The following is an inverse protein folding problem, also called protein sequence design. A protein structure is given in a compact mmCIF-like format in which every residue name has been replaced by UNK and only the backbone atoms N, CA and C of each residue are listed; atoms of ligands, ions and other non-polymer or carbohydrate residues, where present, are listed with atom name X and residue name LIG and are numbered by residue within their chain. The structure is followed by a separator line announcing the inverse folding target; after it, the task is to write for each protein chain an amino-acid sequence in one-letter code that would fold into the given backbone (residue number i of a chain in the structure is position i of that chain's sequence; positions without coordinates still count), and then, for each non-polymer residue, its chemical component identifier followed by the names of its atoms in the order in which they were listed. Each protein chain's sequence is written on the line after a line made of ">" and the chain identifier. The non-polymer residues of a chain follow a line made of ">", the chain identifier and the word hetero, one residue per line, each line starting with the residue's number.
data_IF_221313321944
#
_entry.id   IF_221313321944
#
_cell.length_a   1.000
_cell.length_b   1.000
_cell.length_c   1.000
_cell.angle_alpha   90.00
_cell.angle_beta   90.00
_cell.angle_gamma   90.00
#
_symmetry.space_group_name_H-M   'P 1'
#
loop_
_entity.id
_entity.type
_entity.pdbx_description
1 polymer ?
#
# COMPACT_ATOMS: atom_id res chain seq x y z
N UNK A 1 -64.47 20.51 16.06
CA UNK A 1 -65.53 20.32 16.33
C UNK A 1 -66.50 21.15 15.87
N UNK A 2 -67.52 21.00 15.00
CA UNK A 2 -68.43 19.90 15.08
C UNK A 2 -68.20 18.93 13.40
N UNK A 3 -69.63 17.93 13.78
CA UNK A 3 -69.65 17.31 12.86
C UNK A 3 -71.20 17.67 11.60
N UNK A 4 -71.58 17.28 11.05
CA UNK A 4 -71.31 15.58 10.15
C UNK A 4 -71.63 15.85 8.50
N UNK A 5 -71.84 14.44 8.32
CA UNK A 5 -72.56 14.07 7.06
C UNK A 5 -73.36 14.74 5.93
N UNK A 6 -73.91 14.25 4.84
CA UNK A 6 -73.32 13.00 3.63
C UNK A 6 -73.04 13.16 2.03
N UNK A 7 -72.90 12.84 1.11
CA UNK A 7 -73.23 12.24 -0.27
C UNK A 7 -74.36 12.53 -1.33
N UNK A 8 -74.06 12.99 -2.10
CA UNK A 8 -74.65 12.47 -3.54
C UNK A 8 -73.96 12.86 -4.50
N UNK A 9 -73.44 11.73 -5.79
CA UNK A 9 -73.57 12.26 -7.12
C UNK A 9 -75.05 12.83 -7.95
N UNK A 10 -75.75 12.75 -8.67
CA UNK A 10 -75.20 12.56 -10.32
C UNK A 10 -74.64 14.17 -11.07
N UNK A 11 -74.44 13.44 -12.35
CA UNK A 11 -75.21 13.61 -14.06
C UNK A 11 -73.78 14.33 -15.34
N UNK A 12 -73.94 13.10 -15.90
CA UNK A 12 -73.18 13.44 -17.32
C UNK A 12 -74.13 14.18 -18.48
N UNK A 13 -74.01 14.59 -19.72
CA UNK A 13 -72.95 14.35 -20.60
C UNK A 13 -73.71 15.74 -21.38
N UNK A 14 -72.73 16.10 -22.63
CA UNK A 14 -72.14 15.37 -23.93
C UNK A 14 -71.81 16.87 -24.73
N UNK A 15 -70.78 16.97 -25.21
CA UNK A 15 -70.20 16.95 -27.19
C UNK A 15 -68.87 17.82 -27.23
N UNK A 16 -68.09 16.12 -28.19
CA UNK A 16 -67.43 17.12 -29.06
C UNK A 16 -67.44 18.14 -30.07
N UNK A 17 -65.75 18.81 -30.68
CA UNK A 17 -65.57 18.69 -31.84
C UNK A 17 -64.34 19.52 -31.90
N UNK A 18 -63.32 18.78 -33.11
CA UNK A 18 -62.86 19.16 -34.04
C UNK A 18 -61.44 19.26 -33.69
N UNK A 19 -60.46 18.59 -33.96
CA UNK A 19 -58.69 19.24 -34.58
C UNK A 19 -59.03 19.44 -36.30
N UNK A 20 -58.51 20.36 -37.00
CA UNK A 20 -57.47 19.68 -37.50
C UNK A 20 -56.46 20.59 -37.52
N UNK A 21 -54.66 20.05 -37.84
CA UNK A 21 -53.88 20.88 -38.63
C UNK A 21 -52.67 21.58 -38.38
N UNK A 22 -51.63 20.54 -38.50
CA UNK A 22 -49.77 20.88 -38.28
C UNK A 22 -49.75 22.31 -39.22
N UNK A 23 -48.74 23.02 -37.88
CA UNK A 23 -47.49 22.87 -38.86
C UNK A 23 -46.23 23.85 -37.63
N UNK A 24 -45.29 23.23 -37.91
CA UNK A 24 -43.60 23.62 -37.20
C UNK A 24 -43.40 24.43 -36.12
N UNK A 25 -42.76 23.54 -34.80
CA UNK A 25 -42.27 24.31 -33.81
C UNK A 25 -40.89 23.72 -33.51
N UNK A 26 -39.84 24.79 -33.74
CA UNK A 26 -38.49 25.10 -33.40
C UNK A 26 -38.13 24.43 -32.51
N UNK A 27 -37.19 23.10 -32.48
CA UNK A 27 -36.74 22.77 -31.06
C UNK A 27 -35.37 23.14 -30.93
N UNK A 28 -35.47 23.86 -29.86
CA UNK A 28 -33.30 24.46 -29.53
C UNK A 28 -33.27 22.87 -28.50
N UNK A 29 -32.23 22.92 -28.51
CA UNK A 29 -31.35 21.41 -27.89
C UNK A 29 -31.50 21.02 -26.47
N UNK A 30 -32.55 19.86 -26.26
CA UNK A 30 -32.34 19.42 -24.92
C UNK A 30 -30.96 19.08 -24.75
N UNK A 31 -30.73 19.41 -23.25
CA UNK A 31 -29.68 19.01 -22.55
C UNK A 31 -29.21 17.32 -22.68
N UNK A 32 -28.45 16.28 -23.10
CA UNK A 32 -28.23 15.53 -23.06
C UNK A 32 -27.86 14.97 -21.40
N UNK A 33 -28.58 14.60 -20.72
CA UNK A 33 -28.47 13.82 -19.72
C UNK A 33 -27.86 12.53 -20.16
N UNK A 34 -26.14 12.29 -19.64
CA UNK A 34 -25.96 11.26 -20.28
C UNK A 34 -26.21 10.19 -18.78
N UNK A 35 -27.04 9.63 -19.32
CA UNK A 35 -27.27 7.67 -18.86
C UNK A 35 -25.91 7.52 -18.22
N UNK A 36 -25.62 7.59 -16.85
CA UNK A 36 -24.11 6.39 -16.11
C UNK A 36 -25.34 5.08 -16.63
N UNK A 37 -24.08 4.19 -17.09
CA UNK A 37 -24.47 3.01 -16.99
C UNK A 37 -24.08 2.48 -16.04
N UNK A 38 -25.09 1.34 -15.06
CA UNK A 38 -24.60 0.59 -14.23
C UNK A 38 -23.85 -0.33 -14.31
N UNK A 39 -22.96 -0.39 -15.41
CA UNK A 39 -22.00 -1.30 -15.72
C UNK A 39 -20.89 -1.14 -14.81
N UNK A 40 -20.28 -1.94 -13.26
CA UNK A 40 -19.54 -1.70 -12.35
C UNK A 40 -18.16 -1.51 -13.14
N UNK A 41 -18.00 -2.42 -14.11
CA UNK A 41 -16.73 -2.36 -14.78
C UNK A 41 -16.51 -0.89 -15.99
N UNK A 42 -17.64 -0.09 -16.22
CA UNK A 42 -17.59 0.88 -16.97
C UNK A 42 -17.05 1.95 -16.04
N UNK A 43 -17.91 1.96 -14.75
CA UNK A 43 -17.53 3.14 -13.77
C UNK A 43 -16.12 2.79 -13.58
N UNK A 44 -15.41 1.71 -12.77
CA UNK A 44 -14.55 1.87 -12.65
C UNK A 44 -13.51 2.09 -13.89
N UNK A 45 -13.62 1.94 -15.07
CA UNK A 45 -12.97 2.54 -16.00
C UNK A 45 -12.86 3.96 -16.12
N UNK A 46 -14.17 4.54 -15.61
CA UNK A 46 -14.24 5.73 -16.08
C UNK A 46 -13.47 6.90 -14.92
N UNK A 47 -13.86 6.26 -13.35
CA UNK A 47 -12.81 6.68 -11.83
C UNK A 47 -11.39 6.16 -12.42
N UNK A 48 -11.12 5.27 -13.49
CA UNK A 48 -9.55 5.30 -13.93
C UNK A 48 -8.87 6.24 -14.68
N UNK A 49 -9.41 6.28 -15.77
CA UNK A 49 -8.96 7.44 -16.59
C UNK A 49 -9.19 8.86 -15.93
N UNK A 50 -10.12 9.72 -15.56
CA UNK A 50 -10.43 10.78 -14.40
C UNK A 50 -9.21 10.89 -13.53
N UNK A 51 -8.87 9.38 -12.88
CA UNK A 51 -7.82 9.52 -12.01
C UNK A 51 -6.29 10.07 -12.94
N UNK A 52 -6.24 8.70 -13.90
CA UNK A 52 -5.04 9.31 -14.70
C UNK A 52 -4.82 11.17 -15.45
N UNK A 53 -5.94 11.42 -15.72
CA UNK A 53 -5.77 12.49 -15.93
C UNK A 53 -5.52 13.61 -15.30
N UNK A 54 -5.32 13.45 -14.11
CA UNK A 54 -4.96 14.74 -13.16
C UNK A 54 -3.26 14.80 -13.35
N UNK A 55 -2.75 13.57 -13.83
CA UNK A 55 -1.15 13.92 -13.77
C UNK A 55 -0.14 13.25 -15.58
N UNK A 56 -1.16 12.74 -16.24
CA UNK A 56 -0.81 12.24 -17.47
C UNK A 56 -1.06 13.23 -18.53
N UNK A 57 -0.56 13.26 -19.63
CA UNK A 57 -0.76 14.02 -20.68
C UNK A 57 -1.70 13.20 -21.50
N UNK A 58 -2.42 14.15 -22.36
CA UNK A 58 -4.02 13.12 -23.02
C UNK A 58 -3.81 12.31 -23.76
N UNK A 59 -2.76 12.92 -24.97
CA UNK A 59 -1.92 11.72 -25.59
C UNK A 59 -1.52 10.45 -25.14
N UNK A 60 -0.67 10.63 -23.65
CA UNK A 60 -0.38 9.58 -22.79
C UNK A 60 -1.60 8.56 -22.36
N UNK A 61 -2.62 9.16 -22.08
CA UNK A 61 -3.64 8.97 -21.37
C UNK A 61 -4.93 8.25 -22.26
N UNK A 62 -4.47 8.30 -23.86
CA UNK A 62 -5.35 7.65 -25.53
C UNK A 62 -4.44 6.33 -25.31
N UNK A 63 -3.33 6.24 -24.94
CA UNK A 63 -2.25 5.39 -25.05
C UNK A 63 -2.47 3.81 -23.94
N UNK A 64 -2.60 4.37 -22.58
CA UNK A 64 -2.90 3.88 -21.60
C UNK A 64 -4.65 2.90 -21.56
N UNK A 65 -5.51 3.96 -22.48
CA UNK A 65 -7.02 3.58 -22.93
C UNK A 65 -7.07 2.29 -23.77
N UNK A 66 -6.13 2.95 -24.77
CA UNK A 66 -6.18 1.77 -25.89
C UNK A 66 -5.11 0.51 -25.79
N UNK A 67 -4.74 0.35 -24.46
CA UNK A 67 -3.96 -1.12 -23.62
C UNK A 67 -5.08 -1.45 -23.10
N UNK A 68 -6.02 -0.95 -22.53
CA UNK A 68 -7.27 -1.30 -21.58
C UNK A 68 -8.35 -1.90 -22.83
N UNK A 69 -8.53 -1.37 -23.98
CA UNK A 69 -9.06 -2.16 -24.91
C UNK A 69 -8.44 -3.49 -25.36
N UNK A 70 -7.49 -2.93 -25.79
CA UNK A 70 -6.50 -4.79 -25.60
C UNK A 70 -7.13 -5.87 -25.19
N UNK A 71 -6.53 -5.02 -23.83
CA UNK A 71 -6.47 -6.15 -22.90
C UNK A 71 -8.31 -6.70 -22.50
N UNK A 72 -8.99 -6.02 -22.90
CA UNK A 72 -10.42 -6.22 -22.51
C UNK A 72 -10.77 -6.99 -23.39
N UNK A 73 -10.51 -6.86 -24.96
CA UNK A 73 -10.42 -7.97 -25.77
C UNK A 73 -9.98 -9.21 -25.76
N UNK A 74 -8.36 -9.30 -25.51
CA UNK A 74 -7.94 -10.25 -25.58
C UNK A 74 -8.65 -11.39 -24.30
N UNK A 75 -9.10 -10.83 -23.27
CA UNK A 75 -9.60 -11.94 -21.76
C UNK A 75 -11.14 -11.53 -22.70
N UNK A 76 -11.57 -11.49 -23.62
CA UNK A 76 -13.28 -11.15 -23.56
C UNK A 76 -14.04 -12.75 -23.34
N UNK A 77 -13.23 -13.44 -23.80
CA UNK A 77 -14.06 -14.71 -23.34
C UNK A 77 -13.61 -15.56 -21.42
N UNK A 78 -12.67 -14.98 -21.09
CA UNK A 78 -12.04 -15.09 -19.94
C UNK A 78 -12.71 -14.89 -18.66
N UNK A 79 -13.25 -15.61 -17.31
CA UNK A 79 -13.68 -14.90 -16.26
C UNK A 79 -12.85 -15.34 -15.05
N UNK A 80 -12.76 -14.88 -13.92
CA UNK A 80 -12.44 -15.32 -13.21
C UNK A 80 -12.58 -16.34 -11.98
N UNK A 81 -12.32 -16.66 -11.52
CA UNK A 81 -12.50 -18.18 -10.37
C UNK A 81 -13.55 -17.38 -9.34
N UNK A 82 -14.24 -15.82 -9.04
CA UNK A 82 -15.19 -15.37 -8.78
C UNK A 82 -16.54 -14.99 -9.55
N UNK A 83 -16.26 -15.48 -10.88
CA UNK A 83 -17.05 -15.15 -11.83
C UNK A 83 -16.93 -13.61 -12.34
N UNK A 84 -16.61 -13.18 -12.15
CA UNK A 84 -16.35 -11.43 -12.77
C UNK A 84 -15.51 -11.93 -14.26
N UNK A 85 -16.01 -10.33 -15.03
CA UNK A 85 -15.17 -10.47 -15.90
C UNK A 85 -13.06 -10.41 -15.93
N UNK A 86 -12.45 -11.43 -16.58
CA UNK A 86 -11.65 -11.08 -16.17
C UNK A 86 -10.17 -9.70 -15.85
N UNK A 87 -10.82 -8.84 -16.86
CA UNK A 87 -10.23 -7.38 -16.97
C UNK A 87 -10.62 -6.85 -16.12
N UNK A 88 -11.19 -6.93 -14.72
CA UNK A 88 -11.66 -6.45 -13.75
C UNK A 88 -10.47 -6.33 -12.89
N UNK A 89 -9.21 -7.35 -13.14
CA UNK A 89 -8.39 -7.15 -12.29
C UNK A 89 -7.27 -6.90 -12.83
N UNK A 90 -6.87 -6.59 -14.13
CA UNK A 90 -5.79 -5.93 -14.57
C UNK A 90 -6.40 -4.20 -14.38
N UNK A 91 -7.32 -4.21 -14.50
CA UNK A 91 -7.69 -2.59 -14.14
C UNK A 91 -7.72 -2.67 -12.86
N UNK A 92 -7.92 -3.23 -11.95
CA UNK A 92 -8.08 -2.84 -10.39
C UNK A 92 -6.06 -2.63 -9.86
N UNK A 93 -5.14 -3.20 -10.73
CA UNK A 93 -4.13 -3.47 -10.56
C UNK A 93 -3.47 -2.34 -11.33
N UNK A 94 -3.64 -1.61 -12.23
CA UNK A 94 -3.64 -0.39 -12.86
C UNK A 94 -4.29 0.55 -11.99
N UNK A 95 -5.25 0.92 -11.44
CA UNK A 95 -5.54 1.50 -10.65
C UNK A 95 -5.20 1.68 -9.54
N UNK A 96 -4.52 0.42 -9.05
CA UNK A 96 -3.33 0.73 -7.47
C UNK A 96 -1.98 1.58 -8.12
N UNK A 97 -1.57 1.28 -9.26
CA UNK A 97 -0.46 2.20 -9.77
C UNK A 97 -0.81 3.42 -9.80
N UNK A 98 -1.98 3.70 -10.26
CA UNK A 98 -1.99 4.89 -10.79
C UNK A 98 -2.20 5.94 -9.27
N UNK A 99 -3.17 5.11 -8.05
CA UNK A 99 -2.53 5.74 -6.95
C UNK A 99 -0.88 6.29 -6.61
N UNK A 100 0.11 5.47 -6.95
CA UNK A 100 1.48 5.83 -6.92
C UNK A 100 1.78 6.95 -7.81
N UNK A 101 0.92 7.33 -8.96
CA UNK A 101 0.87 8.33 -10.02
C UNK A 101 2.56 7.25 -11.01
N UNK A 102 2.16 6.24 -11.09
CA UNK A 102 3.35 5.97 -12.12
C UNK A 102 2.99 6.93 -13.29
N UNK A 103 4.25 6.15 -14.32
CA UNK A 103 4.61 6.73 -15.97
C UNK A 103 3.64 5.67 -16.89
N UNK A 104 3.38 6.39 -17.93
CA UNK A 104 2.06 5.52 -18.62
C UNK A 104 2.84 4.19 -19.38
N UNK A 105 3.90 4.20 -19.20
CA UNK A 105 4.00 2.87 -19.56
C UNK A 105 3.81 1.64 -18.49
N UNK A 106 4.28 1.76 -17.35
CA UNK A 106 4.33 0.91 -16.39
C UNK A 106 2.62 0.97 -16.19
N UNK A 107 1.64 1.66 -16.39
CA UNK A 107 0.44 1.62 -16.27
C UNK A 107 -0.23 0.69 -17.75
N UNK A 108 0.23 0.77 -18.44
CA UNK A 108 0.54 0.16 -20.27
C UNK A 108 0.47 -1.39 -19.68
N UNK A 109 2.18 -1.20 -19.33
CA UNK A 109 2.52 -2.50 -18.83
C UNK A 109 1.37 -4.09 -17.31
N UNK A 110 0.76 -2.56 -16.50
CA UNK A 110 -0.21 -3.59 -15.63
C UNK A 110 -1.27 -3.81 -16.02
N UNK A 111 -1.98 -3.37 -17.51
CA UNK A 111 -3.39 -3.71 -18.10
C UNK A 111 -3.09 -5.03 -19.13
N UNK A 112 -1.70 -5.02 -19.24
CA UNK A 112 -1.04 -6.34 -20.78
C UNK A 112 -0.60 -7.04 -19.64
N UNK A 113 -0.57 -7.58 -17.81
CA UNK A 113 0.53 -8.12 -17.52
C UNK A 113 0.01 -9.91 -18.04
N UNK A 114 -1.01 -9.81 -18.13
CA UNK A 114 -1.21 -11.45 -18.01
C UNK A 114 -1.81 -11.78 -19.42
N UNK A 115 -1.86 -10.63 -20.22
CA UNK A 115 -1.80 -11.37 -21.84
C UNK A 115 -1.36 -11.80 -22.56
N UNK A 116 0.17 -11.84 -22.09
CA UNK A 116 1.27 -13.12 -22.47
C UNK A 116 0.75 -13.97 -21.93
N UNK A 117 0.25 -14.57 -20.45
CA UNK A 117 0.48 -15.97 -20.28
C UNK A 117 -1.04 -16.04 -20.50
N UNK A 118 -2.04 -15.52 -20.65
CA UNK A 118 -3.47 -16.31 -20.82
C UNK A 118 -3.68 -16.29 -22.25
N UNK A 119 -3.48 -15.48 -23.26
CA UNK A 119 -3.84 -15.76 -24.57
C UNK A 119 -2.48 -15.69 -25.36
N UNK A 120 -3.05 -15.74 -27.24
CA UNK A 120 -1.89 -16.14 -28.08
C UNK A 120 -0.75 -15.18 -28.51
N UNK A 121 -1.07 -13.86 -27.83
CA UNK A 121 -0.35 -12.43 -28.01
C UNK A 121 1.23 -13.02 -27.62
N UNK A 122 1.86 -12.71 -28.68
CA UNK A 122 3.56 -12.33 -28.35
C UNK A 122 4.10 -11.46 -27.82
N UNK A 123 5.51 -11.18 -27.81
CA UNK A 123 6.29 -10.16 -27.46
C UNK A 123 6.69 -9.17 -28.39
N UNK A 124 6.81 -9.93 -29.57
CA UNK A 124 6.54 -9.25 -30.82
C UNK A 124 5.74 -7.99 -30.76
N UNK A 125 4.11 -8.69 -31.32
CA UNK A 125 2.98 -7.54 -31.39
C UNK A 125 2.97 -6.72 -29.76
N UNK A 126 3.55 -6.81 -29.08
CA UNK A 126 3.28 -6.05 -27.76
C UNK A 126 4.56 -4.82 -28.05
N UNK A 127 5.28 -5.17 -28.94
CA UNK A 127 6.43 -4.35 -28.77
C UNK A 127 6.02 -3.29 -30.08
N UNK A 128 5.15 -4.07 -31.19
CA UNK A 128 4.67 -2.99 -32.05
C UNK A 128 3.65 -1.96 -31.98
N UNK A 129 2.77 -2.55 -31.13
CA UNK A 129 1.67 -1.71 -30.55
C UNK A 129 2.21 -0.31 -29.75
N UNK A 130 2.94 -1.11 -28.31
CA UNK A 130 2.73 -0.69 -27.31
C UNK A 130 4.08 0.29 -26.91
N UNK A 131 5.26 -0.43 -28.05
CA UNK A 131 6.32 -0.11 -28.12
C UNK A 131 7.48 -1.29 -26.78
N UNK A 132 8.64 -1.27 -26.99
CA UNK A 132 9.79 -1.92 -26.68
C UNK A 132 10.09 -1.94 -25.16
N UNK A 133 9.53 -0.68 -24.27
CA UNK A 133 9.75 -0.92 -22.88
C UNK A 133 8.28 -1.06 -22.19
N UNK A 134 7.25 -1.33 -22.92
CA UNK A 134 5.98 -1.48 -22.39
C UNK A 134 6.31 -3.00 -22.05
N UNK A 135 6.52 -3.77 -23.81
CA UNK A 135 6.74 -4.92 -23.81
C UNK A 135 7.80 -5.86 -23.01
N UNK A 136 9.06 -5.31 -22.23
CA UNK A 136 9.72 -5.60 -21.39
C UNK A 136 9.39 -5.53 -20.19
N UNK A 137 8.63 -4.78 -19.67
CA UNK A 137 7.96 -4.62 -18.44
C UNK A 137 6.61 -5.62 -18.41
N UNK A 138 6.11 -5.89 -19.17
CA UNK A 138 4.88 -6.99 -19.61
C UNK A 138 5.67 -8.70 -19.49
N UNK A 139 7.33 -8.22 -20.30
CA UNK A 139 7.86 -9.98 -20.12
C UNK A 139 8.24 -9.88 -18.77
N UNK A 140 9.01 -8.99 -18.18
CA UNK A 140 9.44 -9.40 -16.96
C UNK A 140 8.52 -9.09 -15.91
N UNK A 141 7.40 -9.22 -16.06
CA UNK A 141 6.23 -9.25 -14.86
C UNK A 141 5.60 -10.90 -15.50
N UNK A 142 5.14 -11.18 -16.46
CA UNK A 142 5.24 -12.81 -16.59
C UNK A 142 6.03 -13.59 -16.85
N UNK A 143 7.48 -13.52 -16.75
CA UNK A 143 8.13 -14.22 -16.41
C UNK A 143 8.49 -14.82 -14.81
N UNK A 144 7.49 -13.57 -13.88
CA UNK A 144 7.65 -13.84 -12.46
C UNK A 144 5.98 -15.07 -12.14
N UNK A 145 5.02 -14.42 -12.84
CA UNK A 145 3.96 -15.62 -13.05
C UNK A 145 3.71 -16.98 -13.12
N UNK A 146 4.27 -17.50 -14.63
CA UNK A 146 4.42 -18.46 -15.05
C UNK A 146 4.95 -19.69 -14.08
N UNK A 147 6.00 -19.20 -13.27
CA UNK A 147 6.70 -20.20 -12.57
C UNK A 147 5.96 -20.11 -10.76
N UNK A 148 4.94 -19.32 -10.79
CA UNK A 148 4.80 -19.55 -9.05
C UNK A 148 3.83 -20.88 -9.04
N UNK A 149 3.44 -21.50 -10.18
CA UNK A 149 2.69 -23.28 -10.22
C UNK A 149 3.65 -24.05 -10.15
N UNK A 150 5.27 -24.15 -9.86
CA UNK A 150 6.33 -25.64 -9.69
C UNK A 150 5.77 -25.57 -7.97
N UNK A 151 5.80 -26.55 -7.29
CA UNK A 151 6.14 -27.00 -6.41
C UNK A 151 7.07 -27.77 -5.70
N UNK A 152 8.02 -26.94 -5.29
CA UNK A 152 9.16 -27.14 -4.59
C UNK A 152 10.03 -25.73 -3.97
N UNK A 153 10.90 -26.09 -2.76
CA UNK A 153 11.24 -24.98 -2.17
C UNK A 153 12.52 -24.72 -2.76
N UNK A 154 13.27 -25.16 -3.52
CA UNK A 154 14.15 -25.04 -5.08
C UNK A 154 13.72 -23.60 -5.87
N UNK A 155 12.08 -24.30 -6.62
CA UNK A 155 11.93 -23.57 -7.54
C UNK A 155 11.36 -22.05 -7.07
N UNK A 156 10.81 -22.35 -5.97
CA UNK A 156 10.49 -20.81 -5.19
C UNK A 156 11.43 -20.38 -4.64
N UNK A 157 12.74 -20.31 -5.03
CA UNK A 157 14.07 -19.84 -4.94
C UNK A 157 14.84 -19.03 -6.14
N UNK A 158 14.06 -20.20 -7.14
CA UNK A 158 14.48 -19.87 -8.75
C UNK A 158 13.70 -18.80 -9.37
N UNK A 159 12.43 -18.66 -8.63
CA UNK A 159 11.62 -17.94 -9.14
C UNK A 159 12.05 -16.23 -8.72
N UNK A 160 11.78 -16.40 -7.41
CA UNK A 160 12.65 -15.32 -6.44
C UNK A 160 13.75 -14.68 -7.13
N UNK A 161 14.88 -15.29 -7.44
CA UNK A 161 15.89 -15.07 -8.57
C UNK A 161 15.58 -14.38 -9.33
N UNK A 162 14.34 -15.13 -9.99
CA UNK A 162 14.38 -14.25 -11.54
C UNK A 162 13.78 -12.72 -11.45
N UNK A 163 12.57 -13.04 -10.36
CA UNK A 163 12.03 -11.96 -10.26
C UNK A 163 13.22 -10.93 -9.66
N UNK A 164 14.36 -10.85 -8.86
CA UNK A 164 14.85 -10.24 -8.47
C UNK A 164 15.98 -9.59 -9.46
N UNK A 165 16.08 -10.67 -10.70
CA UNK A 165 17.06 -10.31 -11.87
C UNK A 165 15.91 -8.90 -12.80
N UNK A 166 14.60 -9.32 -13.09
CA UNK A 166 13.76 -8.47 -13.23
C UNK A 166 13.95 -7.11 -12.48
N UNK A 167 13.52 -7.31 -11.14
CA UNK A 167 13.23 -5.70 -10.32
C UNK A 167 15.10 -4.78 -10.61
N UNK A 168 16.35 -5.79 -10.84
CA UNK A 168 17.21 -4.68 -10.52
C UNK A 168 17.28 -4.13 -12.00
N UNK A 169 16.85 -4.21 -12.99
CA UNK A 169 16.78 -3.99 -14.31
C UNK A 169 16.03 -2.62 -14.60
N UNK A 170 14.52 -2.84 -14.35
CA UNK A 170 13.69 -2.14 -13.95
C UNK A 170 12.70 -2.20 -12.56
N UNK A 171 13.18 -1.11 -11.44
CA UNK A 171 11.78 -1.13 -9.90
C UNK A 171 10.51 -1.65 -10.81
N UNK A 172 9.99 -0.61 -11.90
CA UNK A 172 8.47 -0.85 -12.01
C UNK A 172 7.87 -2.32 -12.35
N UNK A 173 8.72 -3.44 -12.44
CA UNK A 173 8.26 -4.81 -12.26
C UNK A 173 7.96 -5.55 -10.97
N UNK A 174 8.81 -4.70 -9.90
CA UNK A 174 8.10 -5.23 -8.57
C UNK A 174 7.21 -4.02 -8.05
N UNK A 175 6.73 -3.38 -8.75
CA UNK A 175 6.03 -2.50 -8.56
C UNK A 175 4.38 -3.20 -8.82
N UNK A 176 4.61 -3.46 -10.28
CA UNK A 176 3.45 -4.48 -11.12
C UNK A 176 3.20 -5.24 -10.50
N UNK A 177 4.19 -6.09 -9.76
CA UNK A 177 4.06 -7.76 -9.26
C UNK A 177 3.50 -7.52 -7.87
N UNK A 178 3.85 -6.10 -7.13
CA UNK A 178 3.58 -6.30 -5.54
C UNK A 178 1.83 -5.47 -6.12
N UNK A 179 0.87 -5.14 -6.71
CA UNK A 179 -0.08 -4.49 -7.24
C UNK A 179 -0.97 -5.76 -7.64
N UNK A 180 -0.96 -6.14 -8.67
CA UNK A 180 -1.18 -7.71 -8.58
C UNK A 180 -0.95 -8.51 -7.38
N UNK A 181 -0.18 -8.55 -6.68
CA UNK A 181 -0.26 -9.83 -5.40
C UNK A 181 -1.37 -8.86 -4.48
N UNK A 182 -1.55 -7.63 -4.30
CA UNK A 182 -2.47 -7.11 -3.49
C UNK A 182 -3.87 -7.11 -3.84
N UNK A 183 -4.11 -6.81 -5.36
CA UNK A 183 -5.73 -7.72 -5.88
C UNK A 183 -5.85 -8.86 -5.65
N UNK A 184 -4.69 -9.49 -5.68
CA UNK A 184 -4.91 -11.27 -5.93
C UNK A 184 -5.49 -11.87 -4.17
N UNK A 185 -4.48 -10.90 -2.73
CA UNK A 185 -4.60 -11.17 -1.87
C UNK A 185 -6.68 -10.45 -1.24
N UNK A 186 -6.42 -9.50 -2.20
CA UNK A 186 -8.27 -8.56 -1.64
C UNK A 186 -9.35 -10.26 -2.48
N UNK A 187 -9.16 -10.45 -3.25
CA UNK A 187 -9.77 -11.57 -4.25
C UNK A 187 -9.34 -13.25 -3.61
N UNK A 188 -8.66 -13.26 -2.89
CA UNK A 188 -8.07 -14.81 -1.86
C UNK A 188 -9.36 -15.90 -1.84
N UNK A 189 -10.49 -14.85 -1.38
CA UNK A 189 -11.38 -15.89 -0.81
C UNK A 189 -12.17 -17.07 -1.84
N UNK A 190 -12.41 -16.70 -2.83
CA UNK A 190 -12.93 -17.48 -3.75
C UNK A 190 -12.09 -19.05 -4.35
N UNK A 191 -10.55 -18.88 -3.55
CA UNK A 191 -9.85 -20.46 -3.71
C UNK A 191 -9.75 -21.61 -2.77
N UNK A 192 -9.16 -23.13 -3.14
CA UNK A 192 -9.28 -23.40 -2.36
C UNK A 192 -8.05 -22.82 -0.65
N UNK A 193 -8.90 -23.75 0.09
CA UNK A 193 -7.60 -23.39 1.46
C UNK A 193 -6.39 -23.51 1.51
N UNK A 194 -5.72 -24.70 0.65
CA UNK A 194 -4.57 -24.95 0.51
C UNK A 194 -3.68 -24.43 -0.44
N UNK A 195 -4.33 -23.57 -1.35
CA UNK A 195 -3.54 -22.33 -2.28
C UNK A 195 -3.89 -21.12 -1.31
N UNK A 196 -5.05 -21.04 -0.48
CA UNK A 196 -4.99 -19.72 0.25
C UNK A 196 -3.85 -19.64 0.97
N UNK A 197 -3.47 -20.75 1.49
CA UNK A 197 -2.81 -21.16 2.72
C UNK A 197 -1.44 -20.62 1.77
N UNK A 198 -0.78 -21.18 1.11
CA UNK A 198 0.38 -20.72 0.33
C UNK A 198 0.91 -19.87 -0.32
N UNK A 199 -0.10 -19.22 -0.98
CA UNK A 199 -0.26 -17.72 -1.52
C UNK A 199 -0.04 -16.54 -0.30
N UNK A 200 -0.86 -16.84 0.84
CA UNK A 200 -0.77 -16.51 2.12
C UNK A 200 1.00 -16.07 2.96
N UNK A 201 1.32 -17.21 2.68
CA UNK A 201 2.95 -17.54 3.09
C UNK A 201 3.61 -16.59 2.19
N UNK A 202 3.90 -17.34 1.18
CA UNK A 202 4.27 -16.37 0.15
C UNK A 202 4.45 -14.78 0.79
N UNK A 203 2.53 -14.48 0.48
CA UNK A 203 2.72 -13.22 0.98
C UNK A 203 3.55 -12.39 2.71
N UNK A 204 3.35 -13.00 3.48
CA UNK A 204 4.38 -12.43 4.67
C UNK A 204 5.53 -12.78 4.31
N UNK A 205 6.33 -13.46 3.70
CA UNK A 205 7.72 -14.14 3.96
C UNK A 205 8.06 -13.22 2.68
N UNK A 206 7.40 -12.47 1.32
CA UNK A 206 8.44 -12.26 0.50
C UNK A 206 7.78 -11.16 0.10
N UNK A 207 6.79 -10.75 -0.05
CA UNK A 207 6.02 -9.39 -1.01
C UNK A 207 5.97 -8.64 0.25
N UNK A 208 5.39 -8.96 1.51
CA UNK A 208 5.21 -7.52 2.34
C UNK A 208 6.41 -7.01 2.80
N UNK A 209 7.59 -7.75 2.97
CA UNK A 209 8.71 -7.82 3.52
C UNK A 209 9.32 -6.29 2.13
N UNK A 210 9.33 -7.09 1.03
CA UNK A 210 9.61 -6.09 -0.40
C UNK A 210 9.27 -4.79 -0.31
N UNK A 211 7.53 -5.08 -0.32
CA UNK A 211 6.88 -3.46 0.13
C UNK A 211 7.05 -2.32 1.58
N UNK A 212 7.74 -2.75 2.53
CA UNK A 212 8.09 -2.24 3.44
C UNK A 212 9.84 -1.59 3.22
N UNK A 213 10.46 -2.37 2.52
CA UNK A 213 11.69 -2.14 1.96
C UNK A 213 11.73 -1.12 0.99
N UNK A 214 10.65 -0.99 -0.10
CA UNK A 214 10.29 0.09 -1.18
C UNK A 214 9.63 0.76 -0.44
N UNK A 215 9.03 1.27 1.06
CA UNK A 215 8.68 2.42 1.58
C UNK A 215 7.07 2.56 1.70
N UNK A 216 6.71 0.73 0.82
CA UNK A 216 4.91 0.95 0.42
C UNK A 216 4.59 0.34 1.81
N UNK A 217 4.40 1.47 2.66
CA UNK A 217 3.89 0.90 3.96
C UNK A 217 2.50 0.86 4.42
N UNK A 218 1.38 1.35 3.84
CA UNK A 218 0.34 0.99 3.74
C UNK A 218 0.25 -0.62 3.33
N UNK A 219 0.90 -0.66 1.94
CA UNK A 219 0.25 -1.90 1.34
C UNK A 219 0.83 -3.27 2.21
N UNK A 220 1.95 -2.61 2.67
CA UNK A 220 3.16 -4.06 3.49
C UNK A 220 2.05 -4.39 4.65
N UNK A 221 1.29 -2.99 5.13
CA UNK A 221 0.29 -3.68 6.11
C UNK A 221 -1.24 -4.24 5.89
N UNK A 222 -1.46 -4.28 4.44
CA UNK A 222 -2.70 -4.30 3.96
C UNK A 222 -2.71 -5.84 3.82
N UNK A 223 -1.27 -6.37 2.80
CA UNK A 223 -0.80 -7.50 2.42
C UNK A 223 -0.62 -8.31 3.83
N UNK A 224 -0.09 -7.90 5.06
CA UNK A 224 -0.17 -8.74 6.04
C UNK A 224 -1.33 -9.08 6.79
N UNK A 225 -1.88 -8.50 6.59
CA UNK A 225 -3.11 -8.30 7.05
C UNK A 225 -4.06 -9.48 6.34
N UNK A 226 -4.45 -9.58 5.15
CA UNK A 226 -5.05 -9.94 4.18
C UNK A 226 -4.32 -11.76 4.62
N UNK A 227 -3.13 -11.72 4.60
CA UNK A 227 -2.04 -12.83 4.72
C UNK A 227 -1.95 -13.28 5.34
N UNK A 228 -2.07 -12.94 7.17
CA UNK A 228 -2.80 -13.12 7.90
C UNK A 228 -4.09 -13.97 8.42
N UNK A 229 -5.02 -13.38 8.23
CA UNK A 229 -6.42 -13.80 7.83
C UNK A 229 -6.64 -14.96 6.84
N UNK A 230 -6.12 -15.50 5.61
CA UNK A 230 -6.12 -16.57 4.91
C UNK A 230 -5.39 -17.66 5.37
N UNK A 231 -4.22 -17.28 6.02
CA UNK A 231 -3.03 -17.90 6.15
C UNK A 231 -3.52 -18.73 8.14
N UNK A 232 -4.14 -18.13 8.79
CA UNK A 232 -4.48 -18.35 10.24
C UNK A 232 -5.82 -17.78 10.79
N UNK A 233 -6.71 -18.21 10.15
CA UNK A 233 -8.32 -17.57 10.08
C UNK A 233 -8.61 -17.41 11.49
N UNK A 234 -8.63 -18.61 12.52
CA UNK A 234 -9.07 -18.63 13.35
C UNK A 234 -8.07 -17.76 14.77
N UNK A 235 -7.10 -17.84 14.57
CA UNK A 235 -6.53 -16.86 15.12
C UNK A 235 -6.29 -15.21 14.69
N UNK A 236 -7.13 -15.15 13.86
CA UNK A 236 -7.18 -13.55 13.29
C UNK A 236 -8.71 -13.48 13.91
N UNK A 237 -9.76 -14.30 13.63
CA UNK A 237 -11.12 -13.98 14.53
C UNK A 237 -11.16 -13.74 16.22
N UNK A 238 -10.33 -14.45 16.50
CA UNK A 238 -9.78 -14.40 18.02
C UNK A 238 -9.44 -13.45 18.39
N UNK A 239 -8.36 -12.82 17.81
CA UNK A 239 -7.66 -11.41 17.99
C UNK A 239 -8.66 -10.09 17.31
N UNK A 240 -9.16 -10.54 16.32
CA UNK A 240 -10.43 -8.97 15.98
C UNK A 240 -11.22 -9.17 16.92
N UNK A 241 -11.45 -10.11 17.75
CA UNK A 241 -13.47 -9.93 18.86
C UNK A 241 -12.42 -9.55 19.88
N UNK A 242 -11.62 -9.68 20.14
CA UNK A 242 -10.84 -9.46 21.43
C UNK A 242 -10.59 -8.08 21.52
N UNK A 243 -9.93 -7.22 20.57
CA UNK A 243 -9.55 -6.21 19.72
C UNK A 243 -10.79 -5.33 20.31
N UNK A 244 -11.89 -5.86 19.53
CA UNK A 244 -12.91 -4.95 19.38
C UNK A 244 -13.47 -5.15 21.02
N UNK A 245 -13.55 -5.83 21.58
CA UNK A 245 -14.28 -6.05 23.33
C UNK A 245 -13.43 -4.71 23.93
N UNK A 246 -12.02 -4.71 23.43
CA UNK A 246 -11.25 -4.10 24.64
C UNK A 246 -11.25 -2.15 23.72
N UNK A 247 -11.74 -2.06 22.47
CA UNK A 247 -12.13 -1.06 22.17
C UNK A 247 -13.22 0.01 23.72
N UNK A 248 -14.16 -0.89 23.19
CA UNK A 248 -14.57 -0.04 24.47
C UNK A 248 -14.83 0.72 25.72
N UNK A 249 -13.97 -0.28 25.94
CA UNK A 249 -13.18 0.64 27.51
C UNK A 249 -12.05 1.73 27.28
N UNK A 250 -11.75 1.39 26.13
CA UNK A 250 -10.70 2.62 25.95
C UNK A 250 -11.06 3.88 25.36
N UNK A 251 -11.79 3.98 24.44
CA UNK A 251 -12.14 5.23 23.82
C UNK A 251 -11.93 6.26 25.29
N UNK A 252 -12.92 5.93 26.21
CA UNK A 252 -12.92 7.68 27.26
C UNK A 252 -11.07 7.96 27.70
N UNK A 253 -10.01 6.97 27.63
CA UNK A 253 -8.73 6.87 28.25
C UNK A 253 -8.23 7.63 27.28
N UNK A 254 -8.42 7.62 25.67
CA UNK A 254 -7.75 7.94 24.39
C UNK A 254 -7.66 9.15 24.64
N UNK A 255 -8.99 9.61 24.62
CA UNK A 255 -10.19 10.72 24.01
C UNK A 255 -9.44 11.79 25.17
N UNK A 256 -9.20 11.18 26.62
CA UNK A 256 -8.92 12.33 27.59
C UNK A 256 -7.35 12.67 27.32
N UNK A 257 -6.44 11.74 26.90
CA UNK A 257 -5.32 11.81 26.60
C UNK A 257 -5.49 12.79 25.46
N UNK A 258 -6.21 12.70 24.35
CA UNK A 258 -5.91 13.55 23.02
C UNK A 258 -6.52 15.20 23.84
N UNK A 259 -7.52 15.53 24.18
CA UNK A 259 -8.19 16.56 24.78
C UNK A 259 -6.80 17.19 25.34
N UNK A 260 -6.12 16.41 26.38
CA UNK A 260 -5.08 17.28 27.55
C UNK A 260 -4.34 17.69 26.48
N UNK A 261 -3.33 16.97 25.43
CA UNK A 261 -2.36 17.36 24.21
C UNK A 261 -3.11 18.54 23.47
N UNK A 262 -4.44 18.29 23.08
CA UNK A 262 -4.83 19.42 22.50
C UNK A 262 -4.82 20.76 22.83
N UNK A 263 -5.12 20.59 24.47
CA UNK A 263 -5.08 22.17 24.81
C UNK A 263 -3.46 22.69 25.59
N UNK A 264 -2.63 21.88 26.28
CA UNK A 264 -1.56 21.75 26.28
C UNK A 264 -0.69 22.51 25.29
N UNK A 265 -0.57 21.49 24.20
CA UNK A 265 0.56 22.20 23.45
C UNK A 265 0.32 23.45 22.94
N UNK A 266 -1.21 23.62 22.26
CA UNK A 266 -1.08 25.26 21.85
C UNK A 266 -0.73 26.34 22.70
N UNK A 267 -0.98 25.99 24.39
CA UNK A 267 -0.71 26.81 25.30
C UNK A 267 0.75 27.41 25.26
N UNK A 268 1.56 26.14 24.91
CA UNK A 268 3.00 26.09 24.48
C UNK A 268 3.74 26.82 22.94
N UNK A 269 2.63 27.21 22.59
CA UNK A 269 2.56 28.03 20.95
C UNK A 269 3.18 26.60 19.84
N UNK A 270 2.75 24.90 20.24
CA UNK A 270 2.95 24.40 19.79
C UNK A 270 1.99 24.04 18.38
N UNK A 271 1.57 24.26 17.22
CA UNK A 271 0.56 23.79 16.67
C UNK A 271 0.87 22.16 16.20
N UNK A 272 -0.30 21.49 16.53
CA UNK A 272 -0.27 20.37 16.05
C UNK A 272 -1.60 19.42 15.81
N UNK A 273 -1.48 18.60 15.15
CA UNK A 273 -2.44 17.48 15.09
C UNK A 273 -2.50 16.28 15.87
N UNK A 274 -3.30 15.90 16.88
CA UNK A 274 -2.99 14.34 17.00
C UNK A 274 -4.27 13.77 16.72
N UNK A 275 -3.63 12.41 16.53
CA UNK A 275 -4.62 11.27 16.26
C UNK A 275 -4.37 10.15 16.99
N UNK A 276 -5.27 9.32 17.30
CA UNK A 276 -5.19 8.12 17.62
C UNK A 276 -4.94 7.43 16.93
N UNK A 277 -3.82 6.26 16.69
CA UNK A 277 -2.87 5.21 16.24
C UNK A 277 -3.47 3.90 16.49
N UNK A 278 -4.42 3.19 15.43
CA UNK A 278 -4.55 1.66 16.14
C UNK A 278 -3.62 0.51 15.31
N UNK A 279 -3.39 -0.42 16.31
CA UNK A 279 -2.64 -1.12 15.84
C UNK A 279 -3.29 -2.36 15.02
N UNK A 280 -2.90 -2.94 13.95
CA UNK A 280 -2.93 -3.81 13.24
C UNK A 280 -3.05 -5.23 13.73
N UNK A 281 -3.94 -6.22 13.52
CA UNK A 281 -3.44 -7.40 14.02
C UNK A 281 -2.55 -8.35 14.57
N UNK A 282 -1.84 -8.41 12.20
CA UNK A 282 -1.15 -9.03 12.58
C UNK A 282 -0.01 -8.41 13.02
N UNK A 283 0.18 -7.33 13.16
CA UNK A 283 1.51 -6.39 14.47
C UNK A 283 0.90 -6.66 15.71
N UNK A 284 0.11 -7.31 16.18
CA UNK A 284 -0.08 -7.38 17.71
C UNK A 284 0.42 -8.95 17.94
N UNK A 285 -0.24 -10.22 16.33
CA UNK A 285 0.12 -11.16 17.01
C UNK A 285 1.67 -11.67 16.58
N UNK A 286 2.59 -10.63 15.63
CA UNK A 286 3.72 -11.00 15.72
C UNK A 286 4.55 -10.49 16.92
N UNK A 287 4.40 -9.24 17.65
CA UNK A 287 4.77 -8.63 18.61
C UNK A 287 4.71 -9.96 19.68
N UNK A 288 3.22 -10.25 20.02
CA UNK A 288 3.26 -11.89 21.45
C UNK A 288 4.14 -12.65 20.75
N UNK A 289 3.93 -12.92 19.40
CA UNK A 289 5.42 -14.13 19.31
C UNK A 289 6.62 -13.88 19.87
N UNK A 290 7.24 -12.76 19.02
CA UNK A 290 8.86 -12.39 19.07
C UNK A 290 8.89 -12.44 21.03
N UNK A 291 7.99 -11.97 21.32
CA UNK A 291 8.22 -10.93 22.73
C UNK A 291 7.63 -11.82 23.49
N UNK A 292 7.11 -12.71 23.74
CA UNK A 292 6.41 -14.17 24.15
C UNK A 292 5.40 -13.24 25.58
N UNK A 293 4.90 -12.08 25.06
CA UNK A 293 3.70 -11.16 25.37
C UNK A 293 2.34 -11.92 25.25
N UNK A 294 1.68 -11.53 26.00
CA UNK A 294 0.39 -11.99 26.26
C UNK A 294 -0.18 -10.44 25.79
N UNK A 295 -1.42 -10.89 25.07
CA UNK A 295 -2.89 -10.00 24.55
C UNK A 295 -3.03 -8.54 25.54
N UNK A 296 -3.05 -8.72 26.64
CA UNK A 296 -3.58 -7.48 27.22
C UNK A 296 -1.99 -6.92 27.33
N UNK A 297 -0.84 -7.19 27.67
CA UNK A 297 0.51 -6.46 27.46
C UNK A 297 0.72 -5.81 26.58
N UNK A 298 0.64 -6.12 25.24
CA UNK A 298 0.78 -5.70 23.80
C UNK A 298 -0.14 -4.47 23.70
N UNK A 299 -1.20 -4.43 23.90
CA UNK A 299 -2.60 -3.76 24.01
C UNK A 299 -3.10 -2.91 24.71
N UNK A 300 -1.73 -2.52 26.02
CA UNK A 300 -2.28 -1.62 27.20
C UNK A 300 -0.83 -0.41 26.66
N UNK A 301 -0.57 -0.89 25.66
CA UNK A 301 0.26 0.68 24.99
C UNK A 301 -0.21 0.90 23.97
N UNK A 302 -0.99 2.14 24.52
CA UNK A 302 -1.63 3.13 23.29
C UNK A 302 -0.77 3.81 22.33
N UNK A 303 -1.23 3.83 21.37
CA UNK A 303 -0.31 4.93 20.21
C UNK A 303 -1.16 5.97 19.70
N UNK A 304 -0.25 6.87 19.98
CA UNK A 304 -0.74 8.49 19.11
C UNK A 304 0.25 9.02 18.62
N UNK A 305 -0.28 9.70 17.13
CA UNK A 305 0.21 10.14 16.20
C UNK A 305 0.28 11.55 16.67
N UNK A 306 1.03 12.66 16.34
CA UNK A 306 1.50 13.70 15.93
C UNK A 306 1.73 14.48 14.97
N UNK A 307 1.07 15.52 14.12
CA UNK A 307 1.96 15.98 12.95
C UNK A 307 1.72 17.43 12.97
N UNK A 308 2.95 17.61 12.92
CA UNK A 308 3.49 19.13 13.11
C UNK A 308 4.22 19.77 11.75
N UNK A 309 3.78 21.06 11.51
CA UNK A 309 4.40 21.69 10.61
C UNK A 309 5.98 21.42 9.72
N UNK A 310 7.10 21.15 10.73
CA UNK A 310 8.59 21.15 10.54
C UNK A 310 9.24 20.34 11.19
N UNK A 311 10.21 20.53 11.28
CA UNK A 311 11.38 19.28 11.93
C UNK A 311 11.60 20.14 13.48
N UNK A 312 11.99 20.96 13.25
CA UNK A 312 11.99 21.96 14.29
C UNK A 312 11.35 21.61 15.64
N UNK A 313 9.86 21.95 14.89
CA UNK A 313 8.78 22.02 15.78
C UNK A 313 8.56 20.40 16.05
N UNK A 314 8.80 18.95 15.43
CA UNK A 314 9.08 18.01 16.38
C UNK A 314 9.34 18.04 17.20
N UNK A 315 11.03 18.34 17.69
CA UNK A 315 11.67 18.27 18.34
C UNK A 315 11.02 19.28 19.80
N UNK A 316 10.83 20.15 19.58
CA UNK A 316 9.78 20.96 20.44
C UNK A 316 8.44 20.47 21.15
N UNK A 317 7.54 19.76 20.47
CA UNK A 317 6.84 19.16 20.67
C UNK A 317 7.46 17.67 21.75
N UNK A 318 8.47 16.78 21.14
CA UNK A 318 8.68 16.07 22.40
C UNK A 318 9.02 16.90 23.34
N UNK A 319 10.14 17.79 23.65
CA UNK A 319 9.97 18.66 24.79
C UNK A 319 8.97 18.46 26.03
N UNK A 320 8.11 19.21 24.74
CA UNK A 320 6.32 19.40 25.60
C UNK A 320 5.83 18.55 25.86
N UNK A 321 5.93 17.37 25.40
CA UNK A 321 5.26 15.97 25.70
C UNK A 321 6.11 15.80 26.92
N UNK A 322 7.47 15.89 27.02
CA UNK A 322 8.52 15.21 28.00
C UNK A 322 8.05 16.20 29.35
N UNK A 323 7.55 17.06 29.31
CA UNK A 323 7.11 18.34 30.71
C UNK A 323 5.60 17.55 31.05
N UNK A 324 5.00 17.58 29.78
CA UNK A 324 3.47 16.44 30.14
C UNK A 324 3.77 15.53 30.75
N UNK A 325 4.02 14.66 29.99
CA UNK A 325 4.24 13.31 31.26
C UNK A 325 6.12 12.54 31.02
N UNK A 326 5.98 11.91 31.88
CA UNK A 326 7.31 11.13 32.17
C UNK A 326 8.12 10.39 31.03
N UNK A 327 8.84 10.45 30.09
CA UNK A 327 9.80 9.42 29.45
C UNK A 327 9.68 8.04 30.17
N UNK A 328 10.18 6.79 29.83
CA UNK A 328 10.23 5.79 29.76
C UNK A 328 12.13 5.86 29.06
N UNK A 329 12.90 5.14 30.41
CA UNK A 329 14.25 5.60 29.56
C UNK A 329 14.29 4.19 28.62
N UNK A 330 15.58 4.16 27.78
CA UNK A 330 15.83 4.11 26.70
C UNK A 330 14.65 3.23 26.08
N UNK A 331 13.60 4.13 25.54
CA UNK A 331 12.30 4.05 24.81
C UNK A 331 12.11 5.06 23.81
N UNK A 332 13.69 5.86 23.61
CA UNK A 332 13.06 7.12 22.80
C UNK A 332 14.21 6.56 21.60
N UNK A 333 13.26 6.77 20.40
CA UNK A 333 14.33 6.43 19.45
C UNK A 333 13.79 7.90 18.09
N UNK A 334 15.00 8.09 17.58
CA UNK A 334 15.17 9.64 16.58
C UNK A 334 15.34 8.79 15.04
N UNK A 335 14.49 8.85 14.69
CA UNK A 335 14.39 8.24 13.39
C UNK A 335 14.17 9.37 12.27
N UNK A 336 14.39 10.48 12.90
CA UNK A 336 14.40 11.93 12.05
C UNK A 336 16.08 12.08 11.64
N UNK A 337 16.79 12.10 12.98
CA UNK A 337 18.23 12.30 12.80
C UNK A 337 18.69 11.01 12.01
N UNK A 338 18.24 9.64 12.13
CA UNK A 338 18.73 8.29 11.77
C UNK A 338 17.23 7.68 11.05
N UNK A 339 16.99 8.38 9.86
CA UNK A 339 15.99 7.47 9.02
C UNK A 339 16.39 5.90 9.09
N UNK A 340 15.52 5.41 9.12
CA UNK A 340 15.13 4.08 8.48
C UNK A 340 15.42 3.69 6.81
N UNK A 341 16.30 2.34 6.35
CA UNK A 341 16.43 2.17 5.31
C UNK A 341 15.65 2.33 4.59
N UNK A 342 13.89 2.25 4.30
CA UNK A 342 12.79 2.52 3.67
C UNK A 342 12.61 3.94 3.64
N UNK A 343 13.30 4.79 4.35
CA UNK A 343 13.06 6.29 4.13
C UNK A 343 11.83 6.72 5.62
N UNK A 344 11.65 6.13 6.22
CA UNK A 344 10.97 6.35 7.24
C UNK A 344 11.45 7.53 8.24
N UNK A 345 10.68 8.22 8.31
CA UNK A 345 11.14 9.14 9.58
C UNK A 345 9.98 9.79 11.04
N UNK A 346 10.32 9.62 12.09
CA UNK A 346 9.90 10.01 13.01
C UNK A 346 10.20 10.23 14.49
N UNK A 347 9.84 10.73 15.20
CA UNK A 347 10.52 11.02 16.67
C UNK A 347 9.85 9.66 17.38
N UNK A 348 10.24 8.69 18.17
CA UNK A 348 9.41 8.16 18.85
C UNK A 348 9.76 7.82 20.20
N UNK A 349 8.80 7.97 20.86
CA UNK A 349 8.88 7.73 22.54
C UNK A 349 7.95 7.44 23.23
N UNK A 350 8.44 6.00 24.14
CA UNK A 350 7.44 6.07 25.26
C UNK A 350 7.00 6.60 26.40
N UNK A 351 5.96 7.14 26.87
CA UNK A 351 5.61 8.48 27.65
C UNK A 351 4.58 7.43 28.82
N UNK A 352 5.10 7.42 30.19
CA UNK A 352 3.94 7.11 31.17
C UNK A 352 2.56 8.28 31.58
N UNK A 353 1.65 7.55 30.66
CA UNK A 353 -0.02 8.35 30.48
C UNK A 353 -0.45 8.34 32.11
N UNK A 354 -1.50 8.93 32.24
CA UNK A 354 -2.80 8.97 33.30
C UNK A 354 -3.04 7.88 33.44
N UNK A 355 -2.88 7.44 34.76
CA UNK A 355 -3.66 5.78 35.44
C UNK A 355 -2.15 5.13 35.13
N UNK A 356 -0.84 5.81 34.66
CA UNK A 356 0.36 4.50 34.52
C UNK A 356 0.23 4.11 33.38
N UNK A 357 -0.32 4.33 32.49
CA UNK A 357 -0.43 3.16 31.26
C UNK A 357 0.68 3.73 30.03
N UNK A 358 1.54 2.78 29.77
CA UNK A 358 2.47 3.47 28.77
C UNK A 358 1.66 4.17 27.42
N UNK A 359 2.05 4.83 26.77
CA UNK A 359 1.92 5.56 25.54
C UNK A 359 2.71 5.90 24.97
N UNK A 360 3.01 5.61 23.55
CA UNK A 360 3.85 5.34 22.41
C UNK A 360 3.39 6.46 21.35
N UNK A 361 3.95 7.36 21.41
CA UNK A 361 4.10 8.69 20.97
C UNK A 361 4.73 8.87 19.71
N UNK A 362 4.41 9.00 18.22
CA UNK A 362 5.04 9.26 17.33
C UNK A 362 4.82 10.49 16.90
N UNK A 363 6.17 11.34 16.49
CA UNK A 363 6.17 12.73 16.02
C UNK A 363 6.71 13.15 14.86
N UNK A 364 6.20 13.94 13.71
CA UNK A 364 6.78 13.79 12.38
C UNK A 364 5.92 15.32 11.21
N UNK A 365 6.58 15.35 10.55
CA UNK A 365 5.63 16.05 10.12
C UNK A 365 5.06 15.56 9.19
N UNK A 366 3.56 16.76 8.08
CA UNK A 366 2.80 16.22 7.58
C UNK A 366 3.56 15.42 5.60
N UNK A 367 5.04 15.88 5.54
CA UNK A 367 5.54 15.34 4.29
C UNK A 367 6.12 13.98 4.73
N UNK A 368 6.60 14.03 6.19
CA UNK A 368 7.17 12.79 6.62
C UNK A 368 5.97 11.62 7.17
N UNK A 369 4.89 12.21 7.42
CA UNK A 369 3.84 11.56 7.25
C UNK A 369 3.08 10.56 6.08
N UNK A 370 3.79 11.57 4.78
CA UNK A 370 3.04 11.27 3.50
C UNK A 370 4.00 10.72 2.75
N UNK A 371 5.35 10.46 3.18
CA UNK A 371 6.44 9.76 3.01
C UNK A 371 5.85 8.24 3.56
N UNK A 372 5.30 7.99 4.84
CA UNK A 372 5.82 6.84 5.73
C UNK A 372 3.98 6.15 5.23
N UNK A 373 3.08 6.95 4.91
CA UNK A 373 2.63 6.04 3.96
C UNK A 373 1.93 5.82 2.85
N UNK A 374 2.35 6.45 1.85
CA UNK A 374 2.22 6.21 0.53
C UNK A 374 3.77 5.66 -0.26
N UNK A 375 4.71 5.90 0.64
CA UNK A 375 6.46 5.37 0.42
C UNK A 375 6.64 6.45 -1.00
N UNK A 376 7.13 5.64 -1.59
CA UNK A 376 8.31 6.45 -2.62
C UNK A 376 7.38 6.73 -4.08
N UNK A 377 6.24 6.10 -3.96
CA UNK A 377 5.36 5.63 -5.03
C UNK A 377 4.74 7.28 -5.28
N UNK A 378 4.27 8.12 -4.30
CA UNK A 378 3.62 9.58 -4.36
C UNK A 378 4.64 10.77 -4.97
N UNK A 379 5.98 10.39 -5.11
CA UNK A 379 6.91 10.95 -5.46
C UNK A 379 7.83 10.43 -6.73
N UNK A 380 7.43 9.59 -7.39
CA UNK A 380 7.56 9.11 -8.78
C UNK A 380 7.57 10.18 -9.85
N UNK A 381 6.48 11.50 -9.57
CA UNK A 381 6.67 12.24 -11.30
C UNK A 381 7.04 13.71 -10.71
N UNK A 382 7.47 14.09 -9.73
CA UNK A 382 7.83 15.18 -8.76
C UNK A 382 9.68 15.12 -8.95
N UNK A 383 9.74 16.44 -10.33
CA UNK A 383 10.81 16.59 -10.68
C UNK A 383 12.08 17.15 -9.73
N UNK A 384 11.77 16.64 -8.26
CA UNK A 384 12.80 17.62 -7.15
C UNK A 384 14.03 16.61 -7.45
N UNK A 385 15.42 16.76 -8.05
CA UNK A 385 16.14 15.73 -8.02
C UNK A 385 17.04 15.57 -7.32
N UNK A 386 17.11 15.97 -6.06
CA UNK A 386 18.14 15.79 -4.91
C UNK A 386 17.56 15.12 -4.16
N UNK A 387 16.36 14.86 -3.41
CA UNK A 387 16.35 13.80 -2.75
C UNK A 387 16.09 12.35 -3.21
N UNK A 388 15.23 12.66 -4.36
CA UNK A 388 15.02 11.21 -4.89
C UNK A 388 15.81 10.10 -4.96
N UNK A 389 16.71 11.07 -5.61
CA UNK A 389 18.36 10.11 -6.11
C UNK A 389 18.54 9.17 -5.54
N UNK A 390 18.64 9.98 -3.74
CA UNK A 390 19.09 8.96 -2.77
C UNK A 390 18.64 7.61 -2.26
N UNK A 391 16.98 7.68 -2.71
CA UNK A 391 16.16 6.66 -1.79
C UNK A 391 16.40 5.48 -3.17
N UNK A 392 16.28 5.79 -4.29
CA UNK A 392 16.14 5.33 -5.46
C UNK A 392 18.10 4.84 -5.52
N UNK A 393 19.04 5.35 -5.28
CA UNK A 393 20.24 4.74 -5.27
C UNK A 393 20.25 3.95 -4.31
N UNK A 394 19.74 3.90 -2.87
CA UNK A 394 19.94 2.97 -1.61
C UNK A 394 18.97 1.53 -2.01
N UNK A 395 18.34 2.19 -2.66
CA UNK A 395 17.09 0.92 -3.34
C UNK A 395 18.00 -0.12 -4.23
N UNK A 396 18.02 0.72 -5.25
CA UNK A 396 19.13 -0.21 -6.62
C UNK A 396 21.10 -0.38 -5.54
N UNK A 397 21.20 -0.06 -5.08
CA UNK A 397 22.42 -0.33 -4.39
C UNK A 397 22.07 -1.99 -3.39
N UNK A 398 21.25 -1.63 -2.72
CA UNK A 398 20.41 -2.76 -1.84
C UNK A 398 20.07 -3.93 -3.05
N UNK A 399 19.69 -3.46 -3.99
CA UNK A 399 18.98 -4.52 -5.10
C UNK A 399 20.76 -5.50 -5.91
N UNK A 400 22.05 -4.43 -6.07
CA UNK A 400 22.88 -4.78 -6.71
C UNK A 400 23.43 -5.82 -5.08
N UNK A 401 23.31 -5.40 -4.46
CA UNK A 401 23.91 -6.14 -3.15
C UNK A 401 23.54 -7.40 -3.12
N UNK A 402 22.56 -7.73 -3.76
CA UNK A 402 21.67 -9.33 -3.27
C UNK A 402 22.01 -9.75 -4.74
N UNK A 403 22.67 -9.05 -5.88
CA UNK A 403 23.06 -9.47 -6.90
C UNK A 403 24.47 -10.46 -6.63
N UNK A 404 25.10 -9.37 -6.13
CA UNK A 404 26.95 -9.96 -5.56
C UNK A 404 26.91 -10.79 -4.76
N UNK A 405 25.88 -10.98 -3.78
CA UNK A 405 25.35 -12.02 -2.83
C UNK A 405 25.48 -13.24 -3.83
N UNK A 406 24.35 -12.90 -4.74
CA UNK A 406 24.06 -14.19 -5.70
C UNK A 406 25.28 -14.64 -6.76
N UNK A 407 26.54 -13.78 -6.93
CA UNK A 407 27.45 -14.61 -7.55
C UNK A 407 28.59 -15.09 -6.32
N UNK A 408 28.50 -15.10 -5.35
CA UNK A 408 29.00 -15.89 -4.39
C UNK A 408 28.62 -17.13 -3.95
N UNK A 409 26.80 -17.02 -3.81
CA UNK A 409 26.65 -18.37 -3.42
C UNK A 409 25.85 -19.17 -4.75
N UNK A 410 26.39 -20.47 -4.48
CA UNK A 410 25.82 -21.61 -5.28
C UNK A 410 24.99 -22.34 -5.39
N UNK A 411 24.05 -22.25 -4.53
CA UNK A 411 22.84 -22.60 -3.73
C UNK A 411 21.23 -21.66 -3.75
N UNK A 412 20.31 -21.91 -4.99
CA UNK A 412 19.58 -20.88 -4.36
C UNK A 412 18.33 -21.33 -3.21
N UNK A 413 18.65 -21.96 -2.39
CA UNK A 413 17.61 -22.17 -1.29
C UNK A 413 18.77 -21.42 0.15
N UNK A 414 19.88 -21.49 -0.34
CA UNK A 414 20.70 -20.69 0.92
C UNK A 414 20.85 -19.52 0.35
N UNK A 415 20.77 -19.08 -0.58
CA UNK A 415 20.57 -17.49 -1.40
C UNK A 415 19.07 -17.11 -0.71
N UNK A 416 17.78 -18.29 -0.63
CA UNK A 416 16.39 -17.05 -0.46
C UNK A 416 16.80 -17.05 1.27
N UNK A 417 17.27 -18.25 1.63
CA UNK A 417 17.42 -17.55 3.54
C UNK A 417 18.37 -16.31 3.80
N UNK A 418 19.35 -15.89 2.74
CA UNK A 418 19.67 -14.86 3.58
C UNK A 418 18.89 -13.51 2.86
N UNK A 419 18.78 -13.93 1.48
CA UNK A 419 17.89 -12.37 1.25
C UNK A 419 16.33 -12.17 2.27
N UNK A 420 15.67 -13.48 2.62
CA UNK A 420 14.84 -13.22 3.87
C UNK A 420 15.35 -13.01 5.30
N UNK A 421 17.02 -12.65 5.32
CA UNK A 421 17.14 -12.29 6.40
C UNK A 421 17.49 -11.12 6.63
N UNK A 422 17.70 -10.25 5.13
CA UNK A 422 17.91 -8.94 4.48
C UNK A 422 16.97 -8.10 4.12
N UNK A 423 16.07 -8.94 4.09
CA UNK A 423 14.47 -8.01 4.63
C UNK A 423 14.24 -7.94 5.38
N UNK A 424 14.57 -8.70 6.87
CA UNK A 424 13.98 -8.43 7.93
C UNK A 424 15.72 -7.53 8.64
N UNK A 425 15.91 -6.53 8.38
CA UNK A 425 17.43 -6.44 9.43
C UNK A 425 16.79 -5.74 10.30
N UNK A 426 17.26 -6.69 11.45
CA UNK A 426 17.51 -5.27 12.95
C UNK A 426 18.87 -4.93 12.67
N UNK A 427 18.48 -3.25 12.36
CA UNK A 427 19.63 -2.32 11.60
C UNK A 427 20.03 -2.27 13.55
N UNK A 428 21.76 -2.01 13.84
CA UNK A 428 22.33 -2.00 14.54
C UNK A 428 23.39 0.01 14.10
N UNK A 429 23.50 0.38 14.72
CA UNK A 429 24.06 1.92 14.35
C UNK A 429 25.03 1.74 15.29
N UNK A 430 26.63 2.00 14.60
CA UNK A 430 28.15 2.16 15.02
C UNK A 430 28.08 3.42 15.11
N UNK A 431 29.15 4.14 15.88
CA UNK A 431 29.45 5.47 15.85
C UNK A 431 30.89 5.51 15.74
N UNK A 432 31.76 5.89 14.41
CA UNK A 432 32.79 6.34 14.63
C UNK A 432 33.78 7.28 15.35
N UNK A 433 34.83 7.44 15.70
CA UNK A 433 35.26 8.27 16.35
C UNK A 433 35.19 9.77 16.06
N UNK A 434 35.03 9.91 14.67
CA UNK A 434 34.69 11.19 13.85
C UNK A 434 32.85 11.70 13.82
N UNK A 435 32.40 10.85 14.67
CA UNK A 435 30.53 11.20 14.57
C UNK A 435 30.20 10.62 13.55
N UNK A 436 30.60 10.30 12.78
CA UNK A 436 29.88 9.71 11.31
C UNK A 436 28.84 8.24 11.96
N UNK A 437 27.52 7.78 11.24
CA UNK A 437 27.02 6.72 11.89
C UNK A 437 27.15 6.02 10.97
N UNK A 438 27.55 4.64 10.73
CA UNK A 438 27.49 3.58 10.04
C UNK A 438 25.98 2.64 10.66
N UNK A 439 25.12 2.50 9.76
CA UNK A 439 23.95 0.92 9.96
C UNK A 439 24.65 -0.43 9.66
N UNK A 440 24.63 -1.32 10.59
CA UNK A 440 25.19 -2.38 10.16
C UNK A 440 23.77 -3.56 10.22
N UNK A 441 24.15 -4.34 9.63
CA UNK A 441 22.79 -5.77 10.29
C UNK A 441 22.79 -6.05 11.77
N UNK A 442 21.92 -6.59 12.29
CA UNK A 442 21.99 -7.20 13.63
C UNK A 442 22.81 -8.19 13.60
N UNK A 443 23.43 -8.29 14.91
CA UNK A 443 24.83 -9.57 14.71
C UNK A 443 26.27 -9.04 14.34
N UNK A 444 26.25 -8.35 13.63
CA UNK A 444 27.49 -7.61 13.03
C UNK A 444 28.82 -7.41 13.67
N UNK A 445 29.76 -8.00 13.70
CA UNK A 445 30.78 -8.08 14.31
C UNK A 445 31.98 -6.22 13.90
N UNK A 446 32.61 -6.27 14.87
CA UNK A 446 33.61 -5.08 14.57
C UNK A 446 34.68 -5.40 13.42
N UNK A 447 34.70 -6.73 12.82
CA UNK A 447 35.07 -6.82 11.17
C UNK A 447 34.13 -6.17 10.57
N UNK A 448 33.24 -6.36 10.44
CA UNK A 448 32.16 -6.08 9.35
C UNK A 448 31.79 -4.18 9.51
N UNK A 449 32.03 -3.49 10.68
CA UNK A 449 32.58 -2.08 10.66
C UNK A 449 33.49 -2.09 10.30
N UNK A 450 35.02 -2.67 10.49
CA UNK A 450 35.85 -2.11 9.74
C UNK A 450 35.91 -1.87 8.32
N UNK A 451 35.12 -2.96 7.95
CA UNK A 451 35.08 -3.15 6.08
C UNK A 451 34.09 -1.95 5.97
N UNK A 452 33.43 -1.44 6.76
CA UNK A 452 32.33 -0.26 6.18
C UNK A 452 32.47 0.98 6.67
N UNK A 453 33.77 0.98 7.07
CA UNK A 453 34.54 2.24 7.43
C UNK A 453 35.25 2.45 6.14
N UNK A 454 36.51 1.39 6.08
CA UNK A 454 37.32 0.96 5.06
C UNK A 454 37.34 -0.49 4.37
N UNK A 455 37.77 -0.49 3.09
CA UNK A 455 37.29 -1.47 2.45
C UNK A 455 39.81 -2.18 2.45
N UNK A 456 40.09 -1.38 2.57
CA UNK A 456 41.67 -1.41 2.42
C UNK A 456 42.21 -2.23 4.13
#
# INVERSE_FOLDING_TARGET
>A
MPAPTPASDPAAPPLAVHAPAQQTATTAPAAAHTAVSDDPLATALVAFLAKIHLYLAPGEVDRVEDAYHFAAHAHREQQRSSGEPYISHPLAVAHTLADWHLDPQALMAALLHDVMEDTAVGKEELTERFGKVTAELVDGVSKIGRLENQSYEEAQAENFRKMLLAMVRDVRVILIKLADRLHNMRTLGALRPDKRRRVSRETLDIFAPIANRLGLNEMSRELQELAFRNFHPMRYEVLDKALRNARGNRREVVGKIIETLRRRLPEMGIDVTVMGREKHIYGIYRKMREKHLTFSQVLDIYGFRMLVKDQPTCYLALGALHSIYKPVPGKFKDYIAIPKANGYQSLHTTLIGPYGTPVEMQIRTHEMHHVAESGVASHWLYKDEQTFNELQQKTHKWLQSLLELQSASGNSSEFLEHVKVDLFPGEVFAFTPKGKIIGLPRGATAVDFAYAVHTD
#
